data_IF_112794358759
#
_entry.id   IF_112794358759
#
_cell.length_a   1.000
_cell.length_b   1.000
_cell.length_c   1.000
_cell.angle_alpha   90.00
_cell.angle_beta   90.00
_cell.angle_gamma   90.00
#
_symmetry.space_group_name_H-M   'P 1'
#
loop_
_entity.id
_entity.type
_entity.pdbx_description
1 polymer ?
#
# COMPACT_ATOMS: atom_id res chain seq x y z
N UNK A 1 13.62 -132.73 -76.38
CA UNK A 1 12.17 -132.97 -76.49
C UNK A 1 11.51 -131.52 -76.50
N UNK A 2 11.84 -130.92 -77.60
CA UNK A 2 10.23 -130.93 -78.58
C UNK A 2 8.85 -130.37 -78.33
N UNK A 3 9.13 -128.70 -78.08
CA UNK A 3 7.65 -127.97 -78.83
C UNK A 3 6.71 -127.86 -78.15
N UNK A 4 5.59 -127.19 -77.68
CA UNK A 4 4.81 -125.99 -78.59
C UNK A 4 3.99 -125.58 -78.51
N UNK A 5 4.11 -124.17 -78.07
CA UNK A 5 3.40 -122.85 -78.62
C UNK A 5 1.52 -122.96 -78.20
N UNK A 6 1.43 -121.75 -77.84
CA UNK A 6 0.09 -121.20 -78.33
C UNK A 6 -1.03 -120.97 -76.88
N UNK A 7 -1.03 -119.24 -76.53
CA UNK A 7 -1.93 -118.95 -75.29
C UNK A 7 -1.38 -117.31 -75.13
N UNK A 8 -1.68 -116.16 -75.55
CA UNK A 8 -1.45 -115.29 -75.99
C UNK A 8 -2.95 -114.39 -76.02
N UNK A 9 -3.15 -113.82 -75.05
CA UNK A 9 -3.88 -112.92 -75.13
C UNK A 9 -4.48 -111.96 -73.74
N UNK A 10 -4.44 -110.68 -74.21
CA UNK A 10 -5.38 -110.08 -72.66
C UNK A 10 -4.45 -109.31 -71.38
N UNK A 11 -3.84 -108.82 -71.43
CA UNK A 11 -3.31 -107.26 -70.81
C UNK A 11 -2.94 -106.05 -71.44
N UNK A 12 -3.57 -105.97 -73.03
CA UNK A 12 -3.25 -104.57 -73.50
C UNK A 12 -3.75 -103.69 -72.97
N UNK A 13 -3.01 -102.63 -71.87
CA UNK A 13 -3.47 -101.34 -71.83
C UNK A 13 -3.52 -100.31 -72.87
N UNK A 14 -4.54 -100.29 -73.39
CA UNK A 14 -4.59 -99.30 -74.37
C UNK A 14 -3.97 -98.19 -73.66
N UNK A 15 -3.00 -97.64 -73.97
CA UNK A 15 -1.86 -96.11 -74.01
C UNK A 15 -2.72 -95.35 -75.13
N UNK A 16 -3.98 -94.56 -74.69
CA UNK A 16 -4.56 -93.41 -75.16
C UNK A 16 -3.67 -92.68 -75.40
N UNK A 17 -3.14 -92.78 -76.62
CA UNK A 17 -2.37 -91.53 -77.11
C UNK A 17 -3.12 -90.08 -77.68
N UNK A 18 -3.05 -89.03 -77.20
CA UNK A 18 -3.84 -87.95 -77.43
C UNK A 18 -3.52 -87.77 -78.67
N UNK A 19 -4.67 -87.58 -79.85
CA UNK A 19 -3.70 -86.98 -81.44
C UNK A 19 -3.01 -85.98 -80.87
N UNK A 20 -1.94 -85.29 -81.83
CA UNK A 20 -1.66 -84.83 -81.82
C UNK A 20 -1.96 -83.08 -81.77
N UNK A 21 -3.22 -83.12 -82.58
CA UNK A 21 -4.14 -81.57 -82.98
C UNK A 21 -4.60 -81.51 -81.91
N UNK A 22 -5.31 -83.00 -80.88
CA UNK A 22 -5.50 -82.18 -79.78
C UNK A 22 -4.91 -81.88 -78.98
N UNK A 23 -3.84 -82.10 -78.28
CA UNK A 23 -3.01 -81.81 -77.91
C UNK A 23 -1.88 -80.69 -78.69
N UNK A 24 -2.08 -79.91 -79.42
CA UNK A 24 -1.86 -78.75 -80.07
C UNK A 24 -3.01 -77.58 -79.62
N UNK A 25 -4.08 -78.14 -79.72
CA UNK A 25 -5.69 -77.46 -78.97
C UNK A 25 -5.37 -77.17 -77.18
N UNK A 26 -5.02 -77.89 -76.81
CA UNK A 26 -5.33 -77.59 -75.44
C UNK A 26 -3.94 -77.29 -74.99
N UNK A 27 -2.75 -77.14 -75.59
CA UNK A 27 -1.51 -76.18 -75.16
C UNK A 27 -2.17 -74.55 -75.88
N UNK A 28 -2.49 -74.66 -76.47
CA UNK A 28 -3.60 -73.31 -76.88
C UNK A 28 -4.62 -72.65 -76.10
N UNK A 29 -5.10 -73.73 -75.86
CA UNK A 29 -6.33 -73.11 -74.84
C UNK A 29 -5.45 -72.82 -73.50
N UNK A 30 -4.39 -73.69 -72.94
CA UNK A 30 -3.81 -73.57 -71.45
C UNK A 30 -2.96 -71.90 -71.63
N UNK A 31 -2.47 -71.65 -72.88
CA UNK A 31 -2.10 -70.65 -73.43
C UNK A 31 -2.62 -69.01 -73.24
N UNK A 32 -3.76 -69.84 -73.83
CA UNK A 32 -4.97 -68.21 -73.49
C UNK A 32 -5.55 -68.49 -72.17
N UNK A 33 -5.76 -69.83 -71.43
CA UNK A 33 -6.18 -68.90 -70.07
C UNK A 33 -5.11 -68.59 -69.01
N UNK A 34 -3.94 -69.01 -68.77
CA UNK A 34 -2.70 -68.53 -68.54
C UNK A 34 -2.65 -66.88 -69.00
N UNK A 35 -2.67 -66.43 -70.05
CA UNK A 35 -2.50 -65.18 -70.50
C UNK A 35 -3.79 -64.02 -69.67
N UNK A 36 -5.16 -65.03 -69.63
CA UNK A 36 -6.60 -63.97 -68.94
C UNK A 36 -5.74 -64.12 -67.69
N UNK A 37 -5.20 -65.16 -67.02
CA UNK A 37 -5.35 -64.84 -65.12
C UNK A 37 -4.05 -64.27 -65.03
N UNK A 38 -3.35 -63.89 -65.80
CA UNK A 38 -2.23 -63.05 -65.56
C UNK A 38 -2.75 -61.73 -65.95
N UNK A 39 -3.78 -61.21 -66.89
CA UNK A 39 -3.81 -59.93 -66.86
C UNK A 39 -4.90 -59.31 -65.70
N UNK A 40 -5.68 -60.70 -65.41
CA UNK A 40 -7.12 -60.65 -64.80
C UNK A 40 -6.17 -60.41 -62.87
N UNK A 41 -5.30 -61.07 -62.86
CA UNK A 41 -4.08 -60.86 -61.61
C UNK A 41 -3.77 -59.32 -61.61
N UNK A 42 -3.03 -58.81 -63.14
CA UNK A 42 -2.88 -57.94 -63.17
C UNK A 42 -2.94 -56.68 -62.75
N UNK A 43 -4.71 -56.65 -63.07
CA UNK A 43 -5.48 -55.29 -62.77
C UNK A 43 -5.89 -55.38 -61.42
N UNK A 44 -6.22 -56.64 -60.77
CA UNK A 44 -6.53 -56.36 -59.62
C UNK A 44 -5.39 -55.92 -58.90
N UNK A 45 -3.66 -56.10 -59.01
CA UNK A 45 -2.85 -55.68 -58.16
C UNK A 45 -2.62 -54.53 -58.97
N UNK A 46 -2.75 -53.82 -60.10
CA UNK A 46 -2.89 -52.34 -60.09
C UNK A 46 -4.20 -51.05 -59.03
N UNK A 47 -5.18 -52.61 -58.81
CA UNK A 47 -6.19 -51.32 -58.41
C UNK A 47 -6.30 -51.34 -56.82
N UNK A 48 -5.34 -52.77 -55.87
CA UNK A 48 -5.15 -52.62 -54.82
C UNK A 48 -3.60 -51.68 -54.65
N UNK A 49 -2.74 -51.82 -55.35
CA UNK A 49 -1.80 -50.43 -55.38
C UNK A 49 -2.27 -49.01 -55.56
N UNK A 50 -3.16 -49.26 -56.46
CA UNK A 50 -4.23 -47.52 -56.33
C UNK A 50 -5.03 -47.01 -54.91
N UNK A 51 -5.43 -47.99 -54.45
CA UNK A 51 -5.89 -47.65 -53.27
C UNK A 51 -5.32 -47.67 -51.70
N UNK A 52 -3.99 -48.83 -52.11
CA UNK A 52 -3.37 -48.35 -50.97
C UNK A 52 -2.61 -47.18 -51.15
N UNK A 53 -1.92 -46.42 -51.70
CA UNK A 53 -1.52 -45.25 -52.38
C UNK A 53 -2.67 -44.22 -51.67
N UNK A 54 -3.76 -43.94 -52.15
CA UNK A 54 -4.74 -43.15 -51.91
C UNK A 54 -4.78 -43.25 -50.54
N UNK A 55 -4.90 -44.47 -49.79
CA UNK A 55 -5.18 -44.45 -48.41
C UNK A 55 -3.97 -43.95 -47.57
N UNK A 56 -2.53 -44.30 -47.95
CA UNK A 56 -1.35 -43.38 -47.32
C UNK A 56 -1.44 -41.93 -47.94
N UNK A 57 -1.98 -41.43 -48.92
CA UNK A 57 -2.02 -39.74 -49.37
C UNK A 57 -3.18 -38.96 -48.55
N UNK A 58 -4.10 -40.02 -48.00
CA UNK A 58 -4.98 -39.17 -47.31
C UNK A 58 -4.65 -39.50 -45.59
N UNK A 59 -3.72 -40.63 -44.96
CA UNK A 59 -3.00 -40.27 -43.84
C UNK A 59 -2.20 -39.60 -44.02
N UNK A 60 -1.15 -39.30 -45.03
CA UNK A 60 -0.34 -38.41 -44.68
C UNK A 60 -0.33 -37.21 -44.98
N UNK A 61 -1.99 -37.17 -45.01
CA UNK A 61 -2.37 -35.14 -45.41
C UNK A 61 -3.44 -35.15 -44.23
N UNK A 62 -3.21 -35.78 -43.71
CA UNK A 62 -4.66 -35.96 -42.13
C UNK A 62 -3.09 -35.96 -41.21
N UNK A 63 -1.68 -36.71 -40.96
CA UNK A 63 -1.18 -36.56 -40.14
C UNK A 63 0.06 -35.05 -40.74
N UNK A 64 -0.23 -33.88 -41.36
CA UNK A 64 -0.05 -32.92 -41.65
C UNK A 64 1.77 -33.28 -41.75
N UNK A 65 1.82 -34.42 -42.99
CA UNK A 65 3.31 -34.21 -43.23
C UNK A 65 3.46 -33.99 -44.70
N UNK A 66 2.48 -32.70 -44.68
CA UNK A 66 2.82 -32.04 -45.77
C UNK A 66 4.19 -31.27 -46.17
N UNK A 67 5.26 -31.57 -46.58
CA UNK A 67 6.42 -30.52 -46.49
C UNK A 67 6.31 -29.57 -47.74
N UNK A 68 5.30 -29.68 -48.21
CA UNK A 68 4.92 -28.62 -49.21
C UNK A 68 3.88 -27.49 -48.07
N UNK A 69 4.43 -27.36 -46.95
CA UNK A 69 3.51 -26.25 -45.77
C UNK A 69 4.18 -24.89 -45.79
N UNK A 70 3.88 -24.35 -47.26
CA UNK A 70 4.20 -22.79 -47.30
C UNK A 70 2.96 -22.18 -47.44
N UNK A 71 1.98 -22.42 -47.99
CA UNK A 71 0.88 -21.82 -48.22
C UNK A 71 -0.45 -21.78 -46.81
N UNK A 72 -0.15 -22.78 -45.97
CA UNK A 72 -1.27 -22.63 -44.95
C UNK A 72 -0.66 -21.89 -43.48
N UNK A 73 0.48 -21.68 -43.37
CA UNK A 73 1.24 -21.26 -41.47
C UNK A 73 0.31 -19.80 -41.09
N UNK A 74 -0.11 -19.22 -42.20
CA UNK A 74 -0.97 -18.09 -41.59
C UNK A 74 -2.03 -18.06 -41.05
N UNK A 75 -2.90 -19.30 -40.89
CA UNK A 75 -3.85 -19.43 -40.19
C UNK A 75 -3.20 -20.14 -38.57
N UNK A 76 -2.36 -20.76 -38.38
CA UNK A 76 -1.60 -21.12 -37.30
C UNK A 76 -0.61 -20.13 -36.92
N UNK A 77 -0.07 -19.35 -37.59
CA UNK A 77 0.72 -18.34 -36.72
C UNK A 77 -0.51 -16.99 -36.15
N UNK A 78 -1.96 -16.65 -36.61
CA UNK A 78 -2.68 -16.11 -36.16
C UNK A 78 -3.95 -16.88 -35.06
N UNK A 79 -4.14 -18.24 -34.95
CA UNK A 79 -4.37 -18.66 -34.18
C UNK A 79 -3.35 -19.15 -32.57
N UNK A 80 -2.02 -18.90 -33.00
CA UNK A 80 -1.16 -18.74 -32.12
C UNK A 80 -0.79 -17.15 -31.63
N UNK A 81 -1.09 -16.25 -31.83
CA UNK A 81 -0.84 -14.80 -31.77
C UNK A 81 -2.15 -14.51 -30.67
N UNK A 82 -3.22 -15.03 -31.22
CA UNK A 82 -4.83 -14.99 -30.37
C UNK A 82 -4.44 -15.79 -29.08
N UNK A 83 -3.75 -16.99 -29.26
CA UNK A 83 -3.63 -17.35 -27.97
C UNK A 83 -2.14 -17.14 -27.13
N UNK A 84 -1.26 -16.33 -27.50
CA UNK A 84 -0.67 -15.66 -26.86
C UNK A 84 -1.14 -14.66 -26.09
N UNK A 85 -1.94 -13.39 -27.06
CA UNK A 85 -2.47 -12.63 -26.33
C UNK A 85 -3.76 -12.56 -25.04
N UNK A 86 -4.49 -13.88 -25.40
CA UNK A 86 -5.00 -14.25 -23.98
C UNK A 86 -4.24 -14.74 -22.85
N UNK A 87 -3.05 -15.73 -23.17
CA UNK A 87 -1.96 -15.73 -22.18
C UNK A 87 -1.89 -14.38 -21.33
N UNK A 88 -1.48 -13.57 -22.45
CA UNK A 88 -0.51 -12.55 -21.73
C UNK A 88 -1.71 -11.16 -20.96
N UNK A 89 -3.21 -11.74 -21.28
CA UNK A 89 -4.19 -11.10 -20.99
C UNK A 89 -4.71 -12.20 -19.12
N UNK A 90 -4.11 -13.06 -19.32
CA UNK A 90 -4.55 -14.01 -17.81
C UNK A 90 -3.19 -13.62 -16.83
N UNK A 91 -2.26 -13.61 -17.56
CA UNK A 91 -0.91 -12.88 -16.95
C UNK A 91 -0.87 -11.77 -16.36
N UNK A 92 -1.47 -10.61 -17.07
CA UNK A 92 -1.86 -9.36 -16.87
C UNK A 92 -2.83 -9.35 -15.62
N UNK A 93 -4.21 -10.15 -15.37
CA UNK A 93 -4.90 -10.26 -14.59
C UNK A 93 -4.66 -10.83 -13.34
N UNK A 94 -3.20 -12.08 -13.56
CA UNK A 94 -2.71 -12.72 -12.24
C UNK A 94 -2.41 -11.70 -11.38
N UNK A 95 -1.53 -11.00 -12.14
CA UNK A 95 -0.57 -10.20 -11.92
C UNK A 95 -1.30 -8.72 -10.86
N UNK A 96 -2.14 -8.34 -11.75
CA UNK A 96 -3.05 -7.68 -10.71
C UNK A 96 -3.55 -8.02 -9.69
N UNK A 97 -3.94 -9.71 -9.74
CA UNK A 97 -4.51 -10.24 -8.60
C UNK A 97 -3.50 -10.04 -7.45
N UNK A 98 -2.84 -10.97 -7.96
CA UNK A 98 -1.47 -10.62 -6.75
C UNK A 98 -1.40 -9.55 -5.98
N UNK A 99 -1.54 -8.36 -6.66
CA UNK A 99 -1.00 -7.10 -6.24
C UNK A 99 -1.96 -6.70 -5.27
N UNK A 100 -3.19 -6.95 -5.01
CA UNK A 100 -4.29 -6.66 -4.88
C UNK A 100 -4.21 -7.54 -3.01
N UNK A 101 -3.98 -8.26 -3.62
CA UNK A 101 -3.92 -9.78 -2.25
C UNK A 101 -3.38 -9.09 -1.71
N UNK A 102 -2.19 -8.32 -2.11
CA UNK A 102 -0.62 -8.64 -1.28
C UNK A 102 -0.81 -6.70 -0.17
N UNK A 103 -2.14 -6.31 -1.48
CA UNK A 103 -2.37 -5.36 -0.55
C UNK A 103 -3.88 -5.53 0.24
N UNK A 104 -4.31 -5.80 0.35
CA UNK A 104 -5.21 -6.30 1.43
C UNK A 104 -4.39 -6.76 2.53
N UNK A 105 -3.69 -7.71 2.52
CA UNK A 105 -2.76 -8.55 3.71
C UNK A 105 -2.28 -7.08 3.99
N UNK A 106 -1.42 -6.24 3.37
CA UNK A 106 -0.91 -5.27 3.97
C UNK A 106 -2.26 -4.29 5.23
N UNK A 107 -3.14 -3.92 4.73
CA UNK A 107 -4.40 -3.14 5.57
C UNK A 107 -4.88 -4.61 6.40
N UNK A 108 -4.92 -5.36 6.18
CA UNK A 108 -5.37 -6.30 7.09
C UNK A 108 -4.46 -6.60 8.50
N UNK A 109 -3.36 -6.26 8.03
CA UNK A 109 -1.95 -6.46 8.94
C UNK A 109 -2.28 -5.09 10.29
N UNK A 110 -2.28 -4.21 9.29
CA UNK A 110 -2.49 -2.96 10.09
C UNK A 110 -3.61 -3.02 10.77
N UNK A 111 -4.33 -3.41 10.42
CA UNK A 111 -5.91 -3.42 11.04
C UNK A 111 -5.54 -4.37 12.56
N UNK A 112 -5.04 -4.89 12.12
CA UNK A 112 -5.39 -5.84 13.23
C UNK A 112 -4.13 -5.15 14.25
N UNK A 113 -2.62 -4.69 13.82
CA UNK A 113 -1.80 -4.04 15.00
C UNK A 113 -2.28 -2.58 15.58
N UNK A 114 -3.08 -1.89 14.64
CA UNK A 114 -3.37 -1.01 15.26
C UNK A 114 -5.17 -1.44 16.24
N UNK A 115 -5.55 -2.42 15.97
CA UNK A 115 -6.69 -2.78 16.18
C UNK A 115 -6.10 -3.29 17.70
N UNK A 116 -5.15 -3.92 18.14
CA UNK A 116 -4.15 -4.05 19.68
C UNK A 116 -3.67 -3.13 20.71
N UNK A 117 -2.89 -1.86 18.85
CA UNK A 117 -2.97 -0.66 20.12
C UNK A 117 -4.22 0.49 20.98
N UNK A 118 -5.17 0.00 19.99
CA UNK A 118 -6.22 0.78 20.68
C UNK A 118 -6.86 0.35 21.30
N UNK A 119 -6.80 -1.27 21.61
CA UNK A 119 -7.25 -1.90 22.83
C UNK A 119 -6.87 -1.76 23.60
N UNK A 120 -4.80 -1.79 23.75
CA UNK A 120 -4.33 -1.30 24.94
C UNK A 120 -4.50 0.06 25.43
N UNK A 121 -4.94 0.93 24.31
CA UNK A 121 -5.83 2.62 25.23
C UNK A 121 -6.71 2.75 25.42
N UNK A 122 -7.77 1.99 25.17
CA UNK A 122 -9.27 1.56 25.37
C UNK A 122 -9.85 0.66 26.16
N UNK A 123 -8.94 -0.22 26.72
CA UNK A 123 -8.79 -1.24 27.78
C UNK A 123 -9.07 -0.47 28.73
N UNK A 124 -10.39 -0.43 29.97
CA UNK A 124 -10.72 0.38 30.84
C UNK A 124 -9.80 0.07 32.17
N UNK A 125 -8.82 1.12 31.92
CA UNK A 125 -7.87 1.38 32.72
C UNK A 125 -7.95 0.39 34.14
N UNK A 126 -7.11 -1.03 34.18
CA UNK A 126 -7.74 -2.03 34.86
C UNK A 126 -7.44 -1.28 36.64
N UNK A 127 -6.66 -0.38 36.37
CA UNK A 127 -6.66 0.36 38.23
C UNK A 127 -7.57 1.58 37.76
N UNK A 128 -8.89 1.14 38.65
CA UNK A 128 -9.77 2.50 38.70
C UNK A 128 -9.23 3.51 39.48
N UNK A 129 -8.00 3.65 40.26
CA UNK A 129 -7.27 4.79 40.38
C UNK A 129 -6.92 5.83 39.41
N UNK A 130 -6.84 5.40 38.13
CA UNK A 130 -5.80 6.33 37.44
C UNK A 130 -7.06 6.75 36.17
N UNK A 131 -8.64 6.83 35.91
CA UNK A 131 -9.81 7.29 35.88
C UNK A 131 -10.14 7.51 36.67
N UNK A 132 -10.10 7.46 38.01
CA UNK A 132 -10.25 8.35 39.22
C UNK A 132 -9.40 9.38 39.11
N UNK A 133 -8.25 9.84 39.13
CA UNK A 133 -7.12 10.80 38.76
C UNK A 133 -7.60 11.73 37.75
N UNK A 134 -8.19 11.24 36.86
CA UNK A 134 -7.96 12.00 35.20
C UNK A 134 -9.86 12.88 35.60
N UNK A 135 -10.61 11.79 36.46
CA UNK A 135 -11.59 12.93 36.89
C UNK A 135 -11.13 13.97 37.36
N UNK A 136 -10.87 13.16 38.66
CA UNK A 136 -10.47 14.36 39.57
C UNK A 136 -9.59 15.53 39.23
N UNK A 137 -8.71 15.22 38.21
CA UNK A 137 -8.11 16.41 37.60
C UNK A 137 -9.44 17.18 36.68
N UNK A 138 -10.19 16.43 36.00
CA UNK A 138 -10.86 17.03 34.93
C UNK A 138 -11.91 17.83 35.98
N UNK A 139 -12.39 17.80 36.87
CA UNK A 139 -13.64 18.30 38.23
C UNK A 139 -12.28 19.31 38.79
N UNK A 140 -11.41 19.45 39.26
CA UNK A 140 -10.90 20.58 39.70
C UNK A 140 -10.44 21.43 38.34
N UNK A 141 -9.86 20.86 37.28
CA UNK A 141 -10.08 22.08 35.87
C UNK A 141 -11.23 23.12 35.85
N UNK A 142 -12.38 21.96 36.11
CA UNK A 142 -13.66 22.78 35.73
C UNK A 142 -13.83 23.89 37.11
N UNK A 143 -13.61 23.27 38.50
CA UNK A 143 -13.76 24.11 39.43
C UNK A 143 -12.90 25.62 39.29
N UNK A 144 -11.48 25.51 39.19
CA UNK A 144 -10.81 26.54 39.24
C UNK A 144 -10.63 27.35 37.61
N UNK A 145 -10.46 26.39 36.67
CA UNK A 145 -10.47 27.78 35.74
C UNK A 145 -11.14 29.12 35.96
N UNK A 146 -12.93 28.60 35.98
CA UNK A 146 -13.38 29.95 35.68
C UNK A 146 -12.96 30.64 36.78
N UNK A 147 -12.75 30.59 38.15
CA UNK A 147 -12.23 31.42 39.33
C UNK A 147 -10.87 31.73 38.82
N UNK A 148 -9.80 31.35 38.12
CA UNK A 148 -9.17 31.87 37.65
C UNK A 148 -8.89 33.39 36.72
N UNK A 149 -10.24 32.52 35.70
CA UNK A 149 -10.15 33.74 34.78
C UNK A 149 -10.86 34.79 35.15
N UNK A 150 -11.90 34.97 35.91
CA UNK A 150 -12.66 35.49 36.47
C UNK A 150 -11.68 36.70 37.20
N UNK A 151 -10.76 36.39 37.93
CA UNK A 151 -9.83 36.50 38.82
C UNK A 151 -8.73 37.22 38.10
N UNK A 152 -7.92 37.10 36.80
CA UNK A 152 -7.56 37.40 35.65
C UNK A 152 -8.45 39.01 35.46
N UNK A 153 -9.66 38.85 34.70
CA UNK A 153 -10.32 39.53 34.46
C UNK A 153 -10.82 41.11 35.40
N UNK A 154 -10.96 40.60 36.35
CA UNK A 154 -11.06 41.65 37.64
C UNK A 154 -9.39 42.30 37.77
N UNK A 155 -8.24 41.76 37.72
CA UNK A 155 -6.68 42.45 37.38
C UNK A 155 -6.89 43.17 36.56
N UNK A 156 -7.67 42.53 35.32
CA UNK A 156 -7.33 43.80 34.56
C UNK A 156 -7.89 44.70 34.38
N UNK A 157 -9.23 44.66 34.51
CA UNK A 157 -10.08 46.38 34.86
C UNK A 157 -9.13 46.96 35.95
N UNK A 158 -8.70 46.35 37.07
CA UNK A 158 -8.15 47.06 38.00
C UNK A 158 -6.65 47.95 37.30
N UNK A 159 -6.05 47.38 36.76
CA UNK A 159 -4.73 47.76 36.20
C UNK A 159 -5.61 48.84 35.17
N UNK A 160 -6.68 49.19 34.02
CA UNK A 160 -7.07 49.63 33.01
C UNK A 160 -8.07 51.00 33.74
N UNK A 161 -8.41 50.50 35.22
CA UNK A 161 -8.68 51.67 36.29
C UNK A 161 -7.33 52.52 36.44
N UNK A 162 -6.41 51.47 37.02
CA UNK A 162 -5.18 52.66 37.60
C UNK A 162 -4.29 53.20 36.52
N UNK A 163 -4.24 52.81 35.42
CA UNK A 163 -4.02 53.55 34.06
C UNK A 163 -4.37 54.77 33.67
N UNK A 164 -5.74 54.61 33.49
CA UNK A 164 -6.91 55.53 33.43
C UNK A 164 -6.59 56.79 34.28
N UNK A 165 -7.26 57.14 35.76
CA UNK A 165 -6.34 57.29 37.01
C UNK A 165 -4.74 58.52 36.55
N UNK A 166 -3.92 57.56 36.37
CA UNK A 166 -2.66 58.26 35.93
C UNK A 166 -2.84 58.78 35.22
N UNK A 167 -3.32 58.31 33.81
CA UNK A 167 -3.45 59.29 33.05
C UNK A 167 -4.16 60.40 32.81
N UNK A 168 -5.54 60.44 33.47
CA UNK A 168 -6.18 61.15 33.67
C UNK A 168 -5.67 62.79 34.74
N UNK A 169 -4.80 62.27 36.05
CA UNK A 169 -4.14 63.07 36.47
C UNK A 169 -3.00 63.81 35.69
N UNK A 170 -2.36 63.07 35.22
CA UNK A 170 -1.44 64.21 34.51
C UNK A 170 -2.06 64.79 33.37
N UNK A 171 -2.66 64.36 32.85
CA UNK A 171 -3.62 65.67 32.32
C UNK A 171 -3.87 66.60 32.86
N UNK A 172 -4.70 66.50 34.17
CA UNK A 172 -4.93 67.82 35.39
C UNK A 172 -3.54 68.20 35.56
N UNK A 173 -2.62 67.62 35.92
CA UNK A 173 -1.32 68.59 36.30
C UNK A 173 -0.44 69.33 35.31
N UNK A 174 -0.75 68.69 33.77
CA UNK A 174 -0.42 69.75 32.68
C UNK A 174 -1.29 70.73 32.41
N UNK A 175 -2.32 70.69 32.93
CA UNK A 175 -3.84 71.83 32.88
C UNK A 175 -3.38 73.03 33.77
N UNK A 176 -2.32 72.23 35.14
CA UNK A 176 -2.48 73.60 36.56
C UNK A 176 -1.52 74.83 35.69
N UNK A 177 -1.94 75.93 35.67
CA UNK A 177 -1.13 76.98 35.75
C UNK A 177 0.23 77.11 36.20
N UNK A 178 1.25 76.77 35.65
CA UNK A 178 2.53 77.07 36.67
C UNK A 178 2.91 77.87 36.91
N UNK A 179 2.24 78.92 36.95
CA UNK A 179 2.57 80.59 36.71
C UNK A 179 2.73 80.80 38.30
N UNK A 180 2.05 80.37 39.22
CA UNK A 180 1.72 80.63 40.32
C UNK A 180 3.05 79.77 41.29
N UNK A 181 3.58 78.97 40.78
CA UNK A 181 4.31 78.54 42.20
C UNK A 181 5.67 78.91 42.07
N UNK A 182 6.25 79.30 40.59
CA UNK A 182 7.52 79.93 40.59
C UNK A 182 7.62 81.67 40.82
N UNK A 183 6.51 82.12 40.68
CA UNK A 183 5.91 83.40 41.71
C UNK A 183 6.17 83.21 43.09
N UNK A 184 5.64 82.65 43.83
CA UNK A 184 5.81 82.60 45.68
C UNK A 184 7.10 81.73 45.78
N UNK A 185 7.56 81.09 44.89
CA UNK A 185 8.94 80.53 44.90
C UNK A 185 10.11 81.67 44.93
N UNK A 186 10.01 82.50 44.15
CA UNK A 186 11.19 83.81 43.81
C UNK A 186 10.77 84.85 44.97
N UNK A 187 9.50 85.32 45.35
CA UNK A 187 9.28 85.77 46.51
C UNK A 187 9.79 85.24 48.04
N UNK A 188 9.44 84.20 47.92
CA UNK A 188 10.02 83.53 49.14
C UNK A 188 11.53 83.65 49.55
N UNK A 189 12.04 83.56 48.35
CA UNK A 189 13.55 83.71 48.19
C UNK A 189 13.94 85.32 48.89
N UNK A 190 13.42 85.76 48.15
CA UNK A 190 13.59 87.61 47.84
C UNK A 190 13.38 87.90 49.47
N UNK A 191 12.65 87.72 49.90
CA UNK A 191 12.01 88.25 51.22
C UNK A 191 12.80 87.25 52.26
N UNK A 192 14.06 86.54 52.24
CA UNK A 192 14.46 85.70 53.43
C UNK A 192 16.04 85.68 53.22
N UNK A 193 16.41 87.01 52.05
CA UNK A 193 17.52 86.91 51.77
C UNK A 193 18.18 88.49 51.98
N UNK A 194 17.55 88.58 53.62
CA UNK A 194 18.32 89.64 54.31
C UNK A 194 19.89 89.06 54.69
N UNK A 195 21.14 88.32 54.73
CA UNK A 195 21.82 87.58 54.60
C UNK A 195 22.38 86.81 53.62
N UNK A 196 23.72 86.98 53.66
CA UNK A 196 24.01 86.08 52.36
C UNK A 196 24.10 85.03 53.16
N UNK A 197 23.20 83.54 52.90
CA UNK A 197 23.06 81.98 53.00
C UNK A 197 24.41 81.66 52.28
N UNK A 198 25.70 81.69 53.34
CA UNK A 198 26.68 80.97 52.34
C UNK A 198 26.15 79.64 52.68
N UNK A 199 26.15 78.68 51.78
CA UNK A 199 26.24 76.95 51.64
C UNK A 199 26.61 76.58 52.99
N UNK A 200 25.60 75.54 53.31
CA UNK A 200 26.27 74.23 54.52
C UNK A 200 27.71 73.80 53.77
N UNK A 201 28.45 73.71 55.11
CA UNK A 201 29.95 72.73 54.67
C UNK A 201 28.99 71.10 54.82
N UNK A 202 29.38 70.31 53.73
CA UNK A 202 29.18 68.68 53.88
C UNK A 202 29.55 68.10 55.31
N UNK A 203 30.58 68.61 55.90
CA UNK A 203 30.79 67.98 57.28
C UNK A 203 29.41 68.06 58.37
N UNK A 204 28.26 69.29 57.66
CA UNK A 204 27.53 70.04 58.75
C UNK A 204 26.57 69.42 58.16
N UNK A 205 26.13 68.78 57.11
CA UNK A 205 25.56 67.74 56.53
C UNK A 205 25.19 66.32 57.12
N UNK A 206 26.22 65.95 57.08
CA UNK A 206 26.49 64.48 58.20
C UNK A 206 26.04 64.14 59.64
N UNK A 207 26.09 65.03 59.94
CA UNK A 207 25.61 65.25 61.86
C UNK A 207 24.18 65.02 61.85
N UNK A 208 23.01 65.59 61.29
CA UNK A 208 21.41 65.45 61.07
C UNK A 208 21.32 64.09 61.02
N UNK A 209 22.02 62.73 61.26
CA UNK A 209 21.26 61.51 60.90
C UNK A 209 21.55 60.89 62.31
N UNK A 210 21.68 61.12 63.11
CA UNK A 210 22.20 60.59 64.43
C UNK A 210 21.51 60.82 65.60
N UNK A 211 19.92 61.80 65.38
CA UNK A 211 19.31 62.14 66.67
C UNK A 211 17.85 61.64 66.45
N UNK A 212 17.31 61.28 65.68
CA UNK A 212 16.23 60.47 65.38
C UNK A 212 15.98 59.13 65.83
N UNK A 213 17.62 58.48 65.83
CA UNK A 213 17.00 57.00 66.20
C UNK A 213 17.27 56.81 67.46
N UNK A 214 16.86 57.44 68.53
CA UNK A 214 16.91 57.38 69.63
C UNK A 214 15.62 57.11 70.55
N UNK A 215 14.87 57.84 69.91
CA UNK A 215 13.18 57.63 70.81
C UNK A 215 12.24 56.72 70.78
N UNK A 216 12.50 55.85 69.18
CA UNK A 216 11.37 54.86 68.89
C UNK A 216 11.87 53.83 69.93
N UNK A 217 13.23 53.55 70.44
CA UNK A 217 13.41 51.99 71.37
C UNK A 217 12.93 52.06 72.64
N UNK A 218 12.43 53.09 73.34
CA UNK A 218 11.69 53.32 74.77
C UNK A 218 10.68 52.48 74.59
N UNK A 219 9.44 52.70 74.03
CA UNK A 219 8.00 52.76 73.63
C UNK A 219 7.83 50.95 73.52
N UNK A 220 8.90 50.03 73.17
CA UNK A 220 8.43 48.46 72.88
C UNK A 220 8.83 47.84 74.24
N UNK A 221 9.33 48.18 75.30
CA UNK A 221 9.88 47.48 76.43
C UNK A 221 9.16 47.48 77.57
N UNK A 222 7.30 48.15 77.52
CA UNK A 222 6.76 48.38 78.32
C UNK A 222 5.41 47.48 78.53
N UNK A 223 4.82 46.73 77.38
CA UNK A 223 4.02 45.61 77.42
C UNK A 223 3.69 44.65 77.04
N UNK A 224 5.04 43.85 77.85
CA UNK A 224 4.76 42.34 77.63
C UNK A 224 5.12 41.89 79.19
N UNK A 225 5.02 42.77 79.86
CA UNK A 225 4.79 42.61 81.57
C UNK A 225 3.29 42.04 82.47
N UNK A 226 2.73 42.45 81.13
CA UNK A 226 1.00 42.17 82.21
C UNK A 226 0.43 41.35 81.26
N UNK A 227 0.74 40.21 81.08
CA UNK A 227 -0.25 39.15 80.64
C UNK A 227 0.62 37.78 80.79
N UNK A 228 1.06 37.55 81.88
CA UNK A 228 1.52 36.16 82.32
C UNK A 228 1.36 35.58 83.46
#
# INVERSE_FOLDING_TARGET
>A
MTESSFGRDLTRRHQLVTPSTVKAIISKIEAAQLKRAQEDISIQLSDILGNVNDVINRFQEDLGSDLKERKNNQGEQEKGKKRFDLLEKIASFSKAAETKERNLYEILNWMSEWGDNLSYETKPKESEKECDKQDEWVEVMERVLPLSLIATEGGIESLISLCSNLIEEQKKRKLRPKGNFWKAWREKILHKSSSPLQPLSPEQMLKDRNTTNAKDSAEKGREVRERS
#
